data_IF_168068581314
#
_entry.id   IF_168068581314
#
_cell.length_a   1.000
_cell.length_b   1.000
_cell.length_c   1.000
_cell.angle_alpha   90.00
_cell.angle_beta   90.00
_cell.angle_gamma   90.00
#
_symmetry.space_group_name_H-M   'P 1'
#
loop_
_entity.id
_entity.type
_entity.pdbx_description
1 polymer ?
#
# COMPACT_ATOMS: atom_id res chain seq x y z
N UNK A 1 19.86 0.16 4.46
CA UNK A 1 18.86 -0.59 3.10
C UNK A 1 17.04 -0.03 3.93
N UNK A 2 16.34 0.31 2.61
CA UNK A 2 15.07 0.88 3.49
C UNK A 2 14.27 -0.22 3.59
N UNK A 3 13.75 0.06 4.60
CA UNK A 3 13.02 -1.14 4.76
C UNK A 3 11.56 -1.92 3.66
N UNK A 4 11.23 -0.74 3.03
CA UNK A 4 10.72 -0.59 2.49
C UNK A 4 10.81 -1.55 1.17
N UNK A 5 11.89 -1.14 0.33
CA UNK A 5 12.33 -2.16 -0.70
C UNK A 5 12.37 -3.36 -0.23
N UNK A 6 13.22 -3.80 0.88
CA UNK A 6 13.13 -5.01 1.22
C UNK A 6 12.09 -6.17 1.45
N UNK A 7 10.82 -5.33 1.68
CA UNK A 7 9.14 -6.03 2.24
C UNK A 7 9.04 -6.12 0.80
N UNK A 8 8.90 -5.28 -0.59
CA UNK A 8 8.76 -5.32 -1.91
C UNK A 8 9.49 -6.36 -2.58
N UNK A 9 11.13 -6.30 -2.64
CA UNK A 9 11.94 -7.63 -2.99
C UNK A 9 11.44 -8.73 -2.61
N UNK A 10 10.72 -9.05 -1.10
CA UNK A 10 10.22 -10.44 -0.82
C UNK A 10 8.92 -10.68 -1.09
N UNK A 11 8.11 -9.49 -1.66
CA UNK A 11 6.81 -9.60 -2.23
C UNK A 11 6.84 -10.00 -3.91
N UNK A 12 8.27 -9.88 -4.60
CA UNK A 12 8.62 -10.47 -6.06
C UNK A 12 7.81 -8.59 -6.70
N UNK A 13 7.54 -7.50 -6.31
CA UNK A 13 6.88 -6.80 -6.70
C UNK A 13 5.55 -6.81 -7.24
N UNK A 14 4.81 -7.69 -6.11
CA UNK A 14 3.32 -8.19 -6.42
C UNK A 14 2.80 -7.56 -5.52
N UNK A 15 1.72 -7.32 -5.00
CA UNK A 15 0.48 -7.28 -3.96
C UNK A 15 -0.03 -8.66 -3.38
N UNK A 16 0.98 -8.45 -2.02
CA UNK A 16 0.21 -9.89 -1.38
C UNK A 16 -1.06 -10.23 -1.28
N UNK A 17 -2.18 -9.23 -1.11
CA UNK A 17 -3.55 -9.63 -1.12
C UNK A 17 -4.10 -9.95 -2.36
N UNK A 18 -4.05 -9.75 -3.58
CA UNK A 18 -4.48 -9.93 -5.08
C UNK A 18 -3.68 -10.29 -6.33
N UNK A 19 -2.02 -10.62 -5.59
CA UNK A 19 -1.15 -11.07 -6.55
C UNK A 19 -0.74 -10.29 -7.73
N UNK A 20 -1.29 -8.81 -7.90
CA UNK A 20 -1.01 -7.98 -8.87
C UNK A 20 0.22 -7.11 -8.66
N UNK A 21 0.82 -7.73 -10.11
CA UNK A 21 2.12 -6.86 -10.38
C UNK A 21 1.97 -5.36 -10.00
N UNK A 22 2.89 -4.98 -9.49
CA UNK A 22 3.41 -3.57 -9.59
C UNK A 22 4.36 -2.72 -10.71
N UNK A 23 3.42 -2.36 -11.08
CA UNK A 23 4.33 -1.00 -12.67
C UNK A 23 5.36 -0.04 -11.71
N UNK A 24 6.58 -0.10 -12.21
CA UNK A 24 7.01 0.92 -12.12
C UNK A 24 6.22 2.50 -11.56
N UNK A 25 5.68 2.97 -12.52
CA UNK A 25 4.33 3.55 -12.53
C UNK A 25 3.45 3.86 -10.86
N UNK A 26 3.26 2.40 -10.64
CA UNK A 26 2.43 2.14 -9.55
C UNK A 26 3.41 2.01 -8.29
N UNK A 27 3.56 3.03 -7.35
CA UNK A 27 4.19 2.92 -5.91
C UNK A 27 3.16 2.11 -5.08
N UNK A 28 4.06 1.03 -4.69
CA UNK A 28 3.34 0.07 -3.26
C UNK A 28 3.20 0.69 -2.27
N UNK A 29 1.86 0.49 -1.97
CA UNK A 29 1.61 0.70 -0.64
C UNK A 29 2.03 -0.26 0.84
N UNK A 30 2.08 -0.21 2.07
CA UNK A 30 2.88 -1.10 3.23
C UNK A 30 1.64 -0.79 3.85
N UNK A 31 1.09 -1.81 4.64
CA UNK A 31 0.38 -2.03 5.46
C UNK A 31 0.96 -2.28 6.92
N UNK A 32 0.78 -2.16 8.48
CA UNK A 32 1.18 -3.12 9.02
C UNK A 32 -0.04 -3.69 9.32
N UNK A 33 0.62 -5.29 9.38
CA UNK A 33 -0.46 -6.32 9.64
C UNK A 33 -0.69 -6.21 11.38
N UNK A 34 -0.19 -6.35 12.12
CA UNK A 34 -0.61 -5.94 13.89
C UNK A 34 -1.03 -4.35 13.50
N UNK A 35 -1.08 -3.47 13.03
CA UNK A 35 -1.51 -2.22 13.24
C UNK A 35 -1.09 -1.35 14.00
N UNK A 36 0.53 -1.54 14.74
CA UNK A 36 1.21 -0.69 15.29
C UNK A 36 1.57 -0.65 14.35
N UNK A 37 1.96 0.86 14.11
CA UNK A 37 3.25 2.10 13.32
C UNK A 37 4.81 1.58 14.13
N UNK A 38 4.70 1.00 15.37
CA UNK A 38 6.48 1.49 16.12
C UNK A 38 7.04 -0.09 15.40
N UNK A 39 6.10 -0.93 14.94
CA UNK A 39 6.56 -2.26 14.49
C UNK A 39 6.92 -2.09 13.19
N UNK A 40 8.35 -1.92 12.83
CA UNK A 40 8.58 -1.59 11.51
C UNK A 40 9.18 -3.10 10.62
N UNK A 41 9.25 -4.13 11.28
CA UNK A 41 9.86 -5.30 10.97
C UNK A 41 9.39 -5.79 9.69
N UNK A 42 10.31 -5.89 8.88
CA UNK A 42 9.20 -6.61 7.34
C UNK A 42 8.65 -7.48 7.45
N UNK A 43 8.78 -8.30 8.43
CA UNK A 43 7.46 -9.31 8.58
C UNK A 43 5.87 -8.78 8.63
N UNK A 44 6.11 -7.54 9.74
CA UNK A 44 4.68 -6.74 10.05
C UNK A 44 4.71 -6.65 9.16
N UNK A 45 5.51 -5.55 7.75
CA UNK A 45 4.64 -5.57 6.69
C UNK A 45 4.02 -5.97 5.33
N UNK A 46 2.89 -5.51 4.85
CA UNK A 46 2.90 -5.96 4.04
C UNK A 46 2.33 -5.05 2.63
N UNK A 47 3.00 -5.52 1.48
CA UNK A 47 3.26 -4.80 0.26
C UNK A 47 1.81 -4.92 -0.41
N UNK A 48 0.99 -3.54 -0.82
CA UNK A 48 -0.39 -3.57 -1.05
C UNK A 48 -0.60 -2.71 -2.53
N UNK A 49 -1.17 -3.17 -3.28
CA UNK A 49 -1.76 -2.09 -4.11
C UNK A 49 -2.69 -1.04 -3.95
N UNK A 50 -2.54 0.08 -4.32
CA UNK A 50 -3.71 1.39 -3.91
C UNK A 50 -5.11 0.77 -3.98
N UNK A 51 -5.40 -0.23 -4.83
CA UNK A 51 -7.33 -0.43 -4.52
C UNK A 51 -7.16 -1.48 -3.45
N UNK A 52 -6.41 -2.42 -3.09
CA UNK A 52 -6.38 -3.05 -2.20
C UNK A 52 -6.23 -2.55 -0.68
N UNK A 53 -4.57 -1.25 -0.85
CA UNK A 53 -4.79 -0.60 0.36
C UNK A 53 -5.72 0.46 0.76
N UNK A 54 -6.80 0.94 -0.34
CA UNK A 54 -7.67 1.95 0.28
C UNK A 54 -8.74 1.56 1.09
N UNK A 55 -8.75 0.10 1.37
CA UNK A 55 -10.28 -0.45 2.42
C UNK A 55 -9.00 -0.26 4.04
N UNK A 56 -7.60 -0.94 3.59
CA UNK A 56 -6.67 -0.54 4.81
C UNK A 56 -6.71 0.81 5.31
N UNK A 57 -6.74 1.99 4.40
CA UNK A 57 -6.63 3.43 4.76
C UNK A 57 -8.00 4.01 5.05
N UNK A 58 -8.62 3.51 4.82
CA UNK A 58 -10.53 3.92 5.40
C UNK A 58 -10.52 3.32 6.80
N UNK A 59 -9.91 2.21 7.14
CA UNK A 59 -10.08 1.24 8.58
C UNK A 59 -8.65 2.21 9.56
N UNK A 60 -8.14 2.92 8.66
CA UNK A 60 -6.67 3.76 9.77
C UNK A 60 -7.74 4.62 9.87
N UNK A 61 -7.74 5.33 8.83
CA UNK A 61 -8.61 6.40 8.98
C UNK A 61 -10.09 6.68 9.93
N UNK A 62 -10.88 5.73 10.10
CA UNK A 62 -11.97 5.81 11.00
C UNK A 62 -11.19 6.02 12.16
N UNK A 63 -10.31 4.95 12.71
CA UNK A 63 -9.51 5.12 14.26
C UNK A 63 -8.91 6.20 14.05
N UNK A 64 -8.72 7.13 13.78
CA UNK A 64 -8.27 8.81 13.16
C UNK A 64 -9.82 9.11 13.42
N UNK A 65 -10.85 9.32 12.97
CA UNK A 65 -11.85 9.87 12.64
C UNK A 65 -12.65 10.72 13.82
N UNK A 66 -11.74 11.81 15.10
CA UNK A 66 -11.62 12.97 15.55
C UNK A 66 -10.79 13.99 14.66
N UNK A 67 -9.83 13.41 13.75
CA UNK A 67 -9.35 15.06 13.09
C UNK A 67 -8.53 14.64 11.73
N UNK A 68 -9.01 14.19 11.03
CA UNK A 68 -8.47 14.65 9.39
C UNK A 68 -9.53 14.22 8.40
N UNK A 69 -10.94 15.10 7.83
CA UNK A 69 -10.99 14.57 6.37
C UNK A 69 -10.07 15.60 5.46
N UNK A 70 -10.14 15.10 4.22
CA UNK A 70 -9.22 15.51 3.69
C UNK A 70 -7.73 14.75 3.16
N UNK A 71 -7.76 13.96 2.33
CA UNK A 71 -6.83 13.65 1.12
C UNK A 71 -7.64 12.97 -0.29
N UNK A 72 -8.26 13.24 -0.88
CA UNK A 72 -8.97 13.06 -1.85
C UNK A 72 -7.96 13.67 -2.79
N UNK A 73 -8.18 12.49 -4.01
CA UNK A 73 -7.39 12.73 -5.19
C UNK A 73 -5.74 12.57 -5.74
N UNK A 74 -5.53 11.18 -5.87
CA UNK A 74 -4.17 11.36 -6.96
C UNK A 74 -4.29 10.04 -7.47
N UNK A 75 -5.58 9.48 -8.08
CA UNK A 75 -5.78 8.21 -8.74
C UNK A 75 -6.30 8.99 -10.36
N UNK A 76 -4.92 9.30 -11.11
CA UNK A 76 -5.55 8.74 -12.25
C UNK A 76 -3.98 8.30 -12.74
N UNK A 77 -4.36 6.95 -12.99
CA UNK A 77 -3.44 6.45 -14.08
C UNK A 77 -4.45 6.44 -14.83
N UNK A 78 -4.46 6.72 -16.28
CA UNK A 78 -4.90 5.61 -17.56
C UNK A 78 -3.58 5.23 -17.55
N UNK A 79 -4.21 3.50 -17.39
CA UNK A 79 -4.15 2.47 -17.99
C UNK A 79 -4.30 2.41 -19.52
N UNK A 80 -3.51 2.58 -20.77
CA UNK A 80 -3.85 2.20 -21.63
C UNK A 80 -2.34 2.09 -22.68
N UNK A 81 -2.22 0.88 -23.76
CA UNK A 81 -3.06 0.43 -24.47
C UNK A 81 -2.11 -0.67 -25.17
N UNK A 82 -2.60 -1.62 -25.92
CA UNK A 82 -2.03 -2.22 -27.23
C UNK A 82 -1.29 -1.85 -28.04
N UNK A 83 -0.46 -1.41 -28.59
CA UNK A 83 0.23 -3.10 -29.45
C UNK A 83 1.39 -3.47 -29.79
#
# INVERSE_FOLDING_TARGET
MAIRQTVLERARGRCQKCSTKFSPSVEPHFEHINGSKKDNRPQNLRALCPSCYRAVEERENKKKGVLGGLRKAFDKVPVDFRK
#
